data_IF_116603648462
#
_entry.id   IF_116603648462
#
_cell.length_a   1.000
_cell.length_b   1.000
_cell.length_c   1.000
_cell.angle_alpha   90.00
_cell.angle_beta   90.00
_cell.angle_gamma   90.00
#
_symmetry.space_group_name_H-M   'P 1'
#
loop_
_entity.id
_entity.type
_entity.pdbx_description
1 polymer ?
#
# COMPACT_ATOMS: atom_id res chain seq x y z
N UNK A 1 18.37 -7.02 -35.38
CA UNK A 1 17.68 -7.43 -34.26
C UNK A 1 18.13 -8.84 -33.60
N UNK A 2 17.67 -10.12 -34.73
CA UNK A 2 18.16 -11.27 -34.44
C UNK A 2 19.98 -11.40 -33.89
N UNK A 3 20.25 -10.75 -34.91
CA UNK A 3 22.01 -10.82 -34.65
C UNK A 3 22.55 -10.49 -33.45
N UNK A 4 21.77 -9.06 -32.91
CA UNK A 4 22.25 -9.19 -31.58
C UNK A 4 21.47 -10.01 -30.40
N UNK A 5 20.66 -10.63 -30.67
CA UNK A 5 20.26 -11.94 -29.55
C UNK A 5 21.25 -12.98 -29.66
N UNK A 6 21.82 -12.91 -30.94
CA UNK A 6 22.17 -14.68 -30.77
C UNK A 6 23.73 -14.12 -30.88
N UNK A 7 24.49 -13.43 -30.72
CA UNK A 7 25.55 -12.93 -30.89
C UNK A 7 26.63 -13.48 -29.78
N UNK A 8 27.60 -14.33 -29.79
CA UNK A 8 28.20 -15.29 -29.24
C UNK A 8 29.20 -14.47 -27.98
N UNK A 9 29.96 -13.32 -28.43
CA UNK A 9 31.10 -12.43 -27.68
C UNK A 9 30.54 -11.15 -28.14
N UNK A 10 30.88 -10.46 -26.61
CA UNK A 10 30.95 -8.78 -27.12
C UNK A 10 31.73 -8.39 -28.10
N UNK A 11 32.85 -8.87 -29.07
CA UNK A 11 33.06 -8.31 -30.16
C UNK A 11 32.25 -8.39 -31.17
N UNK A 12 31.63 -9.19 -31.47
CA UNK A 12 30.74 -9.95 -32.64
C UNK A 12 28.95 -9.24 -32.47
N UNK A 13 28.66 -8.64 -30.93
CA UNK A 13 27.85 -7.60 -30.63
C UNK A 13 28.60 -6.13 -31.64
N UNK A 14 29.67 -5.70 -31.21
CA UNK A 14 30.20 -4.57 -31.82
C UNK A 14 30.09 -4.61 -33.34
N UNK A 15 30.48 -5.52 -33.71
CA UNK A 15 30.66 -5.53 -35.34
C UNK A 15 29.12 -5.42 -35.86
N UNK A 16 28.26 -6.09 -35.23
CA UNK A 16 26.76 -6.01 -35.56
C UNK A 16 26.06 -3.98 -35.50
N UNK A 17 26.64 -3.44 -34.77
CA UNK A 17 26.29 -2.32 -34.25
C UNK A 17 27.27 -1.37 -35.22
N UNK A 18 28.39 -1.97 -35.64
CA UNK A 18 29.04 -1.20 -36.70
C UNK A 18 28.53 -1.68 -38.34
N UNK A 19 28.22 -2.13 -38.39
CA UNK A 19 27.55 -3.43 -39.79
C UNK A 19 26.54 -1.93 -40.14
N UNK A 20 25.74 -1.82 -39.07
CA UNK A 20 24.19 -1.40 -38.91
C UNK A 20 24.37 0.52 -39.50
N UNK A 21 25.82 0.76 -38.66
CA UNK A 21 26.13 2.51 -39.13
C UNK A 21 26.99 2.09 -39.82
N UNK A 22 26.98 1.11 -40.96
CA UNK A 22 27.75 1.64 -42.37
C UNK A 22 26.34 1.39 -43.21
N UNK A 23 25.43 0.76 -42.87
CA UNK A 23 24.39 0.49 -43.74
C UNK A 23 23.26 1.82 -43.61
N UNK A 24 22.65 2.16 -42.27
CA UNK A 24 21.84 2.91 -42.14
C UNK A 24 22.59 4.53 -41.65
N UNK A 25 22.29 5.49 -42.28
CA UNK A 25 23.06 6.68 -42.29
C UNK A 25 22.29 7.64 -40.66
N UNK A 26 20.55 7.26 -40.65
CA UNK A 26 20.20 7.45 -39.78
C UNK A 26 19.73 6.61 -38.65
N UNK A 27 20.70 5.95 -38.25
CA UNK A 27 20.65 4.89 -37.21
C UNK A 27 21.32 5.47 -36.00
N UNK A 28 22.29 6.34 -36.00
CA UNK A 28 22.72 7.05 -34.80
C UNK A 28 22.38 6.65 -33.78
N UNK A 29 21.19 7.39 -33.70
CA UNK A 29 20.44 7.22 -32.49
C UNK A 29 20.01 6.47 -31.87
N UNK A 30 19.58 5.21 -32.56
CA UNK A 30 19.29 3.63 -32.57
C UNK A 30 20.29 2.79 -31.84
N UNK A 31 21.49 2.98 -32.64
CA UNK A 31 22.37 2.72 -31.76
C UNK A 31 22.83 3.34 -30.21
N UNK A 32 23.37 4.62 -30.31
CA UNK A 32 23.48 5.42 -29.17
C UNK A 32 22.79 5.01 -27.89
N UNK A 33 21.37 4.65 -28.11
CA UNK A 33 20.27 3.91 -27.46
C UNK A 33 20.87 2.84 -26.97
N UNK A 34 20.66 1.56 -27.75
CA UNK A 34 21.18 0.43 -27.63
C UNK A 34 22.84 -0.01 -27.25
N UNK A 35 23.75 1.13 -27.33
CA UNK A 35 25.21 0.84 -27.02
C UNK A 35 25.11 1.21 -25.59
N UNK A 36 24.11 1.31 -24.79
CA UNK A 36 24.19 1.68 -23.26
C UNK A 36 23.86 0.15 -22.78
N UNK A 37 24.86 0.30 -21.88
CA UNK A 37 25.42 -1.15 -21.31
C UNK A 37 24.34 -1.60 -20.74
N UNK A 38 23.29 -1.24 -20.02
CA UNK A 38 22.39 -1.96 -19.37
C UNK A 38 21.37 -2.28 -20.35
N UNK A 39 21.47 -1.62 -21.81
CA UNK A 39 20.30 -2.04 -22.62
C UNK A 39 21.09 -3.24 -23.04
N UNK A 40 22.23 -2.99 -23.71
CA UNK A 40 22.72 -4.24 -24.61
C UNK A 40 22.74 -6.00 -23.42
N UNK A 41 22.74 -5.39 -22.07
CA UNK A 41 22.99 -6.47 -21.31
C UNK A 41 21.73 -6.83 -20.67
N UNK A 42 20.86 -6.26 -21.12
CA UNK A 42 19.66 -7.00 -20.74
C UNK A 42 18.86 -8.04 -22.37
N UNK A 43 19.21 -7.69 -23.40
CA UNK A 43 19.35 -8.38 -24.72
C UNK A 43 20.10 -9.73 -24.70
N UNK A 44 21.48 -9.28 -24.44
CA UNK A 44 22.14 -10.53 -25.26
C UNK A 44 22.97 -10.96 -23.90
N UNK A 45 23.08 -12.10 -23.64
CA UNK A 45 23.75 -12.65 -22.17
C UNK A 45 25.38 -12.97 -22.01
N UNK A 46 25.68 -12.75 -23.48
CA UNK A 46 27.11 -12.41 -23.16
C UNK A 46 27.34 -10.83 -23.18
N UNK A 47 26.91 -9.83 -22.96
CA UNK A 47 27.42 -8.72 -22.10
C UNK A 47 26.47 -8.82 -20.94
N UNK A 48 25.91 -9.94 -20.81
CA UNK A 48 25.25 -9.64 -19.04
C UNK A 48 26.34 -10.23 -18.12
N UNK A 49 26.03 -9.78 -16.57
CA UNK A 49 26.72 -10.08 -16.13
C UNK A 49 26.08 -11.46 -15.22
N UNK A 50 24.71 -11.92 -15.53
CA UNK A 50 23.78 -12.73 -15.02
C UNK A 50 24.06 -14.41 -15.87
N UNK A 51 24.33 -14.96 -14.60
CA UNK A 51 24.86 -16.03 -14.97
C UNK A 51 24.22 -16.93 -15.95
N UNK A 52 24.87 -17.62 -16.75
CA UNK A 52 24.01 -18.55 -17.86
C UNK A 52 22.77 -19.19 -17.85
N UNK A 53 22.78 -19.97 -16.68
CA UNK A 53 21.65 -21.17 -15.90
C UNK A 53 20.74 -20.34 -15.22
N UNK A 54 20.86 -19.29 -14.63
CA UNK A 54 19.81 -17.87 -14.90
C UNK A 54 19.21 -17.44 -15.70
N UNK A 55 19.91 -17.05 -16.72
CA UNK A 55 19.74 -16.55 -17.80
C UNK A 55 18.51 -17.41 -18.78
N UNK A 56 19.07 -19.00 -19.07
CA UNK A 56 18.17 -19.72 -19.42
C UNK A 56 17.18 -19.95 -19.00
N UNK A 57 16.66 -20.23 -17.61
CA UNK A 57 15.96 -20.26 -16.86
C UNK A 57 14.80 -19.47 -16.75
N UNK A 58 15.30 -17.86 -16.49
CA UNK A 58 14.45 -17.00 -16.65
C UNK A 58 13.59 -16.99 -17.88
N UNK A 59 12.52 -17.45 -17.83
CA UNK A 59 11.46 -16.97 -18.81
C UNK A 59 11.36 -15.44 -19.10
N UNK A 60 11.09 -15.56 -20.52
CA UNK A 60 11.18 -14.29 -21.31
C UNK A 60 9.62 -14.11 -21.59
N UNK A 61 8.76 -13.68 -20.34
CA UNK A 61 7.60 -13.32 -20.23
C UNK A 61 7.55 -11.84 -20.10
N UNK A 62 6.88 -11.13 -20.83
CA UNK A 62 6.68 -9.36 -20.76
C UNK A 62 5.77 -9.55 -19.73
N UNK A 63 4.77 -10.00 -19.29
CA UNK A 63 3.99 -10.06 -18.59
C UNK A 63 4.39 -10.32 -17.39
N UNK A 64 5.20 -10.83 -16.77
CA UNK A 64 6.11 -10.96 -15.31
C UNK A 64 6.44 -9.70 -14.92
N UNK A 65 7.27 -9.60 -16.34
CA UNK A 65 8.06 -8.27 -15.74
C UNK A 65 7.34 -6.66 -15.37
N UNK A 66 6.64 -7.16 -16.39
CA UNK A 66 4.97 -5.69 -16.38
C UNK A 66 4.11 -6.01 -14.84
N UNK A 67 3.97 -7.21 -14.76
CA UNK A 67 3.56 -7.46 -13.11
C UNK A 67 4.01 -7.13 -12.07
N UNK A 68 5.62 -7.67 -12.02
CA UNK A 68 6.71 -7.06 -11.27
C UNK A 68 6.42 -5.70 -10.76
N UNK A 69 6.34 -4.81 -11.78
CA UNK A 69 6.37 -3.51 -11.88
C UNK A 69 4.91 -2.86 -10.93
N UNK A 70 3.93 -3.38 -11.83
CA UNK A 70 2.89 -2.88 -11.00
C UNK A 70 2.78 -3.52 -9.45
N UNK A 71 3.55 -4.55 -9.08
CA UNK A 71 3.27 -4.95 -7.71
C UNK A 71 4.13 -4.36 -6.83
N UNK A 72 5.43 -3.75 -7.18
CA UNK A 72 6.37 -2.57 -6.78
C UNK A 72 5.56 -0.92 -6.15
N UNK A 73 5.17 -1.16 -7.75
CA UNK A 73 4.30 0.83 -7.68
C UNK A 73 3.30 0.53 -5.99
N UNK A 74 2.92 -0.98 -6.04
CA UNK A 74 1.59 -0.74 -5.30
C UNK A 74 2.09 -0.40 -3.75
N UNK A 75 3.28 -0.33 -3.43
CA UNK A 75 4.12 0.27 -2.26
C UNK A 75 4.40 1.41 -1.89
N UNK A 76 4.19 2.53 -3.35
CA UNK A 76 4.48 3.87 -3.66
C UNK A 76 4.95 4.41 -4.82
N UNK A 77 4.38 5.42 -5.15
CA UNK A 77 5.50 5.66 -6.66
C UNK A 77 6.34 7.09 -6.01
N UNK A 78 7.20 7.28 -6.97
CA UNK A 78 8.22 9.02 -6.76
C UNK A 78 8.77 8.84 -5.51
N UNK A 79 9.39 7.16 -4.94
CA UNK A 79 10.46 7.14 -3.65
C UNK A 79 11.74 8.15 -4.05
N UNK A 80 12.50 8.36 -2.67
CA UNK A 80 13.83 9.04 -3.31
C UNK A 80 14.18 7.24 -2.96
N UNK A 81 15.37 7.83 -3.86
CA UNK A 81 16.09 6.34 -4.31
C UNK A 81 16.31 5.58 -3.37
N UNK A 82 16.66 5.62 -2.40
CA UNK A 82 17.14 4.80 -1.06
C UNK A 82 16.04 4.58 -0.46
N UNK A 83 15.11 5.00 -0.30
CA UNK A 83 13.81 4.51 0.00
C UNK A 83 13.41 3.58 -0.63
N UNK A 84 13.48 3.28 -2.25
CA UNK A 84 13.03 2.55 -3.03
C UNK A 84 13.48 1.44 -3.22
N UNK A 85 14.98 1.73 -2.87
CA UNK A 85 15.88 0.41 -2.59
C UNK A 85 15.67 -0.35 -1.72
N UNK A 86 15.22 0.23 -0.20
CA UNK A 86 14.92 -0.66 0.67
C UNK A 86 13.86 -1.03 0.65
N UNK A 87 12.47 -0.14 -0.14
CA UNK A 87 11.26 -0.98 0.04
C UNK A 87 11.55 -2.32 -1.32
N UNK A 88 12.11 -2.31 -2.17
CA UNK A 88 12.62 -3.22 -3.52
C UNK A 88 13.19 -4.40 -2.44
N UNK A 89 13.73 -4.24 -1.26
CA UNK A 89 14.19 -5.28 -0.74
C UNK A 89 13.46 -5.76 0.67
N UNK A 90 12.73 -4.85 0.89
CA UNK A 90 11.40 -5.62 1.82
C UNK A 90 10.33 -6.39 1.02
N UNK A 91 9.81 -6.03 -0.13
CA UNK A 91 8.93 -6.44 -0.92
C UNK A 91 9.97 -8.42 -1.40
N UNK A 92 11.24 -8.41 -1.97
CA UNK A 92 11.48 -9.45 -2.21
C UNK A 92 12.25 -10.54 -1.05
N UNK A 93 12.10 -10.01 0.12
CA UNK A 93 12.17 -11.10 1.80
C UNK A 93 11.14 -11.38 1.43
N UNK A 94 9.76 -10.63 1.44
CA UNK A 94 8.34 -11.23 1.56
C UNK A 94 8.02 -12.02 0.62
N UNK A 95 8.86 -11.84 -0.40
CA UNK A 95 8.34 -13.11 -1.87
C UNK A 95 8.86 -14.51 -1.78
N UNK A 96 10.24 -14.14 -1.18
CA UNK A 96 11.26 -15.17 -1.15
C UNK A 96 10.73 -16.00 0.48
N UNK A 97 10.58 -15.64 1.30
CA UNK A 97 9.53 -16.37 2.58
C UNK A 97 8.61 -16.87 2.08
N UNK A 98 7.68 -16.48 1.13
CA UNK A 98 6.37 -16.83 0.95
C UNK A 98 6.68 -18.11 -0.19
N UNK A 99 7.50 -17.69 -1.22
CA UNK A 99 8.23 -19.17 -1.52
C UNK A 99 8.56 -19.62 -1.23
N UNK A 100 9.37 -19.90 -0.12
CA UNK A 100 10.13 -21.02 0.49
C UNK A 100 8.74 -21.54 1.22
N UNK A 101 7.96 -20.68 1.94
CA UNK A 101 6.73 -21.19 3.08
C UNK A 101 5.69 -22.48 2.35
N UNK A 102 5.33 -22.11 0.85
CA UNK A 102 5.07 -22.67 -0.22
C UNK A 102 5.34 -23.99 -0.52
N UNK A 103 6.97 -24.16 -1.09
CA UNK A 103 7.47 -25.14 -1.81
C UNK A 103 7.95 -26.24 -0.49
N UNK A 104 8.29 -25.59 0.66
CA UNK A 104 8.50 -26.27 2.43
C UNK A 104 6.85 -27.02 2.77
N UNK A 105 6.10 -26.46 2.64
CA UNK A 105 4.77 -26.57 3.76
C UNK A 105 3.97 -27.13 2.59
N UNK A 106 3.49 -26.66 1.48
CA UNK A 106 2.70 -26.74 0.74
C UNK A 106 1.62 -25.35 0.95
N UNK A 107 2.09 -24.96 1.78
CA UNK A 107 0.73 -24.07 1.95
C UNK A 107 0.47 -22.53 1.01
N UNK A 108 -0.55 -22.47 0.17
CA UNK A 108 -0.50 -21.53 -1.20
C UNK A 108 -1.02 -20.09 -0.18
N UNK A 109 -0.31 -19.10 -1.34
CA UNK A 109 -0.39 -17.89 -0.39
C UNK A 109 -1.61 -17.17 -1.53
N UNK A 110 -2.47 -17.25 -0.52
CA UNK A 110 -4.12 -16.85 -1.09
C UNK A 110 -3.92 -15.66 0.09
N UNK A 111 -3.75 -14.53 -0.94
CA UNK A 111 -3.95 -13.30 -0.46
C UNK A 111 -5.48 -12.53 0.01
N UNK A 112 -6.25 -13.68 0.03
CA UNK A 112 -7.51 -13.83 0.65
C UNK A 112 -7.95 -13.82 1.90
N UNK A 113 -7.16 -14.67 2.65
CA UNK A 113 -7.07 -14.46 4.40
C UNK A 113 -6.81 -13.43 4.92
N UNK A 114 -8.38 -12.88 4.60
CA UNK A 114 -8.30 -11.67 5.86
C UNK A 114 -8.06 -12.19 7.22
N UNK A 115 -7.31 -10.87 7.98
CA UNK A 115 -7.38 -11.60 9.51
C UNK A 115 -8.32 -11.92 9.95
N UNK A 116 -8.59 -12.15 11.27
CA UNK A 116 -9.53 -12.44 12.12
C UNK A 116 -10.60 -11.41 11.97
N UNK A 117 -9.91 -10.12 12.36
CA UNK A 117 -10.16 -8.81 12.79
C UNK A 117 -11.14 -8.37 11.43
N UNK A 118 -10.30 -8.67 9.91
CA UNK A 118 -11.15 -8.21 9.04
C UNK A 118 -12.16 -9.25 8.30
N UNK A 119 -12.08 -10.32 8.95
CA UNK A 119 -13.47 -11.54 8.47
C UNK A 119 -14.73 -11.15 9.46
N UNK A 120 -14.36 -10.78 10.74
CA UNK A 120 -15.74 -10.26 11.97
C UNK A 120 -15.94 -9.34 11.44
N UNK A 121 -15.38 -8.31 10.80
CA UNK A 121 -15.98 -6.82 10.12
C UNK A 121 -16.59 -6.99 8.69
N UNK A 122 -16.01 -8.16 7.73
CA UNK A 122 -16.82 -8.34 6.43
C UNK A 122 -18.33 -9.53 6.96
N UNK A 123 -18.29 -10.12 8.18
CA UNK A 123 -19.29 -11.14 8.40
C UNK A 123 -20.06 -9.86 9.22
N UNK A 124 -19.79 -9.26 10.12
CA UNK A 124 -20.71 -8.13 10.40
C UNK A 124 -21.51 -7.39 9.16
N UNK A 125 -20.87 -6.90 8.67
CA UNK A 125 -21.24 -6.36 7.42
C UNK A 125 -21.96 -6.85 6.88
N UNK A 126 -22.10 -8.42 6.14
CA UNK A 126 -23.28 -9.44 5.61
C UNK A 126 -24.25 -9.40 6.76
N UNK A 127 -24.12 -9.47 7.65
CA UNK A 127 -25.24 -9.34 8.67
C UNK A 127 -26.16 -8.65 8.61
N UNK A 128 -25.74 -7.19 8.84
CA UNK A 128 -26.80 -5.89 8.80
C UNK A 128 -27.29 -5.97 7.39
N UNK A 129 -26.76 -6.47 6.58
CA UNK A 129 -27.23 -6.34 5.22
C UNK A 129 -28.79 -7.35 5.15
N UNK A 130 -28.25 -8.90 5.86
CA UNK A 130 -29.17 -9.77 5.88
C UNK A 130 -30.51 -8.93 6.78
N UNK A 131 -30.38 -8.27 7.69
CA UNK A 131 -31.34 -7.40 8.84
C UNK A 131 -32.25 -6.23 8.19
N UNK A 132 -31.52 -5.93 6.59
CA UNK A 132 -32.29 -4.85 5.90
C UNK A 132 -33.30 -5.41 4.84
N UNK A 133 -33.21 -6.77 4.88
CA UNK A 133 -33.29 -7.71 3.82
C UNK A 133 -34.97 -8.39 4.15
N UNK A 134 -36.07 -7.36 4.95
CA UNK A 134 -37.58 -7.92 4.96
C UNK A 134 -38.61 -6.96 4.15
N UNK A 135 -38.23 -6.87 2.86
CA UNK A 135 -39.01 -6.87 1.80
C UNK A 135 -38.68 -7.09 0.55
N UNK A 136 -39.24 -8.37 -0.06
CA UNK A 136 -38.93 -8.81 -1.17
C UNK A 136 -40.05 -8.39 -2.81
N UNK A 137 -38.88 -6.98 -2.98
CA UNK A 137 -40.13 -6.14 -4.03
C UNK A 137 -39.42 -6.77 -5.72
N UNK A 138 -39.41 -6.98 -6.41
CA UNK A 138 -39.70 -7.84 -7.55
C UNK A 138 -38.34 -7.06 -8.14
N UNK A 139 -37.76 -7.19 -8.87
CA UNK A 139 -36.33 -6.71 -9.74
C UNK A 139 -37.44 -5.72 -10.88
N UNK A 140 -36.68 -4.66 -11.12
CA UNK A 140 -36.24 -3.79 -12.14
C UNK A 140 -34.85 -3.52 -12.48
N UNK A 141 -33.90 -3.38 -13.50
CA UNK A 141 -33.02 -2.76 -13.79
C UNK A 141 -32.92 -1.67 -13.95
N UNK A 142 -32.11 -0.61 -13.65
CA UNK A 142 -31.81 0.62 -14.10
C UNK A 142 -32.37 2.00 -13.42
N UNK A 143 -31.32 2.84 -12.94
CA UNK A 143 -31.32 4.45 -12.98
C UNK A 143 -30.37 4.96 -12.31
N UNK A 144 -29.77 6.15 -12.39
CA UNK A 144 -28.90 6.65 -12.02
C UNK A 144 -29.92 7.63 -11.46
N UNK A 145 -29.54 8.45 -10.54
CA UNK A 145 -29.55 9.44 -9.65
C UNK A 145 -29.63 9.74 -8.03
N UNK A 146 -28.48 10.40 -7.67
CA UNK A 146 -28.42 11.22 -6.34
C UNK A 146 -29.60 11.44 -5.45
N UNK A 147 -29.63 11.08 -3.76
CA UNK A 147 -29.60 12.41 -2.87
C UNK A 147 -29.83 11.90 -1.68
N UNK A 148 -28.72 12.94 -0.67
CA UNK A 148 -29.16 12.43 0.44
C UNK A 148 -30.11 12.14 1.51
N UNK A 149 -29.54 11.14 2.53
CA UNK A 149 -30.39 10.82 3.25
C UNK A 149 -29.65 10.70 5.01
N UNK A 150 -29.65 11.69 5.96
CA UNK A 150 -30.05 11.76 7.25
C UNK A 150 -29.99 10.57 8.19
N UNK A 151 -28.34 10.51 8.64
CA UNK A 151 -28.40 9.48 9.63
C UNK A 151 -29.08 10.08 11.06
N UNK A 152 -29.61 8.87 11.19
CA UNK A 152 -29.89 8.98 13.17
C UNK A 152 -29.30 7.95 13.71
N UNK A 153 -28.53 8.76 14.97
CA UNK A 153 -27.07 7.91 15.63
C UNK A 153 -27.91 7.74 16.99
N UNK A 154 -28.71 6.26 17.39
CA UNK A 154 -28.25 5.99 18.72
C UNK A 154 -27.36 5.94 19.40
N UNK A 155 -27.25 6.61 20.55
CA UNK A 155 -25.59 6.72 21.43
C UNK A 155 -25.90 5.13 22.36
N UNK A 156 -24.79 4.35 22.06
CA UNK A 156 -24.98 2.87 23.34
C UNK A 156 -23.56 4.21 24.16
N UNK A 157 -23.70 3.98 25.62
CA UNK A 157 -22.62 4.01 26.30
C UNK A 157 -22.06 2.91 26.33
N UNK A 158 -20.60 3.08 26.72
CA UNK A 158 -19.76 1.30 27.25
C UNK A 158 -18.98 1.81 27.90
N UNK A 159 -19.17 1.48 29.16
CA UNK A 159 -18.35 1.87 30.65
C UNK A 159 -16.66 1.02 30.34
N UNK A 160 -16.29 1.58 30.61
CA UNK A 160 -14.77 1.47 30.62
C UNK A 160 -14.31 0.41 32.07
N UNK A 161 -13.87 -0.75 31.65
CA UNK A 161 -13.28 -1.62 32.58
C UNK A 161 -12.51 -2.72 32.00
N UNK A 162 -11.22 -2.13 31.39
CA UNK A 162 -10.49 -2.99 32.84
C UNK A 162 -8.86 -2.81 31.93
N UNK A 163 -7.97 -2.24 33.01
CA UNK A 163 -6.44 -1.73 32.96
C UNK A 163 -6.15 -3.55 32.65
N UNK A 164 -4.75 -3.26 32.14
CA UNK A 164 -3.10 -4.33 32.33
C UNK A 164 -3.55 -5.50 31.73
N UNK A 165 -2.87 -4.96 30.00
CA UNK A 165 -1.80 -6.42 30.00
C UNK A 165 -0.50 -6.13 29.34
N UNK A 166 0.22 -5.49 29.71
CA UNK A 166 1.27 -5.04 29.23
C UNK A 166 2.16 -6.49 28.76
N UNK A 167 2.64 -7.15 28.15
CA UNK A 167 3.54 -8.23 27.55
C UNK A 167 4.59 -7.63 27.66
N UNK A 168 5.62 -7.76 28.46
CA UNK A 168 6.81 -7.86 28.79
C UNK A 168 7.61 -8.31 28.13
N UNK A 169 7.84 -8.24 26.60
CA UNK A 169 8.79 -9.45 26.19
C UNK A 169 10.50 -9.47 26.53
N UNK A 170 10.70 -10.35 27.26
CA UNK A 170 11.88 -10.57 27.76
C UNK A 170 12.62 -11.15 26.47
N UNK A 171 13.81 -10.22 26.00
CA UNK A 171 14.73 -10.72 25.03
C UNK A 171 15.65 -11.96 25.62
N UNK A 172 15.06 -12.95 25.29
CA UNK A 172 15.64 -14.70 25.08
C UNK A 172 16.72 -14.56 24.09
N UNK A 173 18.20 -14.64 24.57
CA UNK A 173 18.92 -14.36 23.43
C UNK A 173 19.78 -15.51 23.29
N UNK A 174 19.14 -16.17 22.26
CA UNK A 174 20.01 -17.28 22.06
C UNK A 174 21.14 -16.91 21.28
N UNK A 175 22.50 -17.50 21.80
CA UNK A 175 23.70 -17.06 21.13
C UNK A 175 23.90 -18.62 20.47
N UNK A 176 23.82 -18.36 19.03
CA UNK A 176 24.35 -19.10 17.80
C UNK A 176 25.95 -18.77 17.89
N UNK A 177 27.04 -19.71 18.08
CA UNK A 177 28.75 -19.48 17.63
C UNK A 177 28.74 -19.79 16.14
N UNK A 178 29.41 -18.19 15.70
CA UNK A 178 30.14 -18.47 14.54
C UNK A 178 30.64 -16.16 14.65
N UNK A 179 32.15 -16.65 14.58
CA UNK A 179 32.30 -15.37 14.65
C UNK A 179 32.19 -14.62 13.22
N UNK A 180 31.77 -13.32 12.90
CA UNK A 180 32.16 -12.84 11.76
C UNK A 180 32.10 -11.07 12.15
N UNK A 181 33.03 -10.12 12.01
CA UNK A 181 32.77 -8.81 12.36
C UNK A 181 32.26 -7.88 11.68
N UNK A 182 31.29 -8.39 10.86
CA UNK A 182 30.45 -7.79 9.63
C UNK A 182 28.82 -7.05 10.82
N UNK A 183 28.50 -8.66 11.42
CA UNK A 183 27.01 -8.27 11.78
C UNK A 183 26.72 -6.96 12.72
N UNK A 184 27.30 -6.18 13.34
CA UNK A 184 27.27 -5.33 14.66
C UNK A 184 26.74 -4.20 13.64
N UNK A 185 27.23 -3.68 12.70
CA UNK A 185 26.80 -2.40 11.74
C UNK A 185 25.16 -2.62 11.66
N UNK A 186 25.14 -3.78 11.09
CA UNK A 186 24.01 -4.08 10.10
C UNK A 186 22.76 -4.19 11.22
N UNK A 187 22.77 -5.09 12.61
CA UNK A 187 21.89 -4.81 13.70
C UNK A 187 21.91 -3.33 14.29
N UNK A 188 22.91 -2.27 14.40
CA UNK A 188 22.57 -1.37 14.81
C UNK A 188 21.78 0.00 13.39
N UNK A 189 22.05 -0.72 12.74
CA UNK A 189 20.96 0.08 11.09
C UNK A 189 19.65 -0.33 11.34
N UNK A 190 19.44 -1.74 11.40
CA UNK A 190 18.31 -2.23 11.54
C UNK A 190 17.62 -1.83 12.76
N UNK A 191 18.14 -1.67 13.92
CA UNK A 191 17.49 -1.08 15.04
C UNK A 191 17.07 0.40 14.76
N UNK A 192 17.95 1.46 14.27
CA UNK A 192 18.07 2.51 14.04
C UNK A 192 16.82 3.14 12.55
N UNK A 193 16.46 1.49 12.38
CA UNK A 193 15.46 1.37 11.07
C UNK A 193 13.84 1.48 12.01
N UNK A 194 13.90 0.44 12.71
CA UNK A 194 12.99 0.28 13.38
C UNK A 194 12.22 1.59 14.61
N UNK A 195 13.28 2.36 14.91
CA UNK A 195 13.05 3.49 15.57
C UNK A 195 12.41 4.70 14.74
N UNK A 196 13.11 4.49 14.08
CA UNK A 196 12.43 5.37 12.42
C UNK A 196 10.89 5.21 11.92
N UNK A 197 10.89 4.04 11.88
CA UNK A 197 9.23 3.06 11.62
C UNK A 197 8.36 3.79 12.90
N UNK A 198 8.78 3.40 14.24
CA UNK A 198 7.58 4.01 15.06
C UNK A 198 7.67 5.06 15.05
N UNK A 199 8.87 6.21 14.81
CA UNK A 199 8.52 7.70 15.05
C UNK A 199 7.35 7.81 14.18
N UNK A 200 7.44 7.70 13.12
CA UNK A 200 6.55 8.02 11.59
C UNK A 200 5.49 7.36 12.31
N UNK A 201 5.12 6.13 12.63
CA UNK A 201 4.22 5.79 12.77
C UNK A 201 3.14 6.78 14.30
N UNK A 202 4.04 7.00 15.18
CA UNK A 202 3.73 8.17 16.24
C UNK A 202 3.20 9.24 15.90
N UNK A 203 3.78 9.92 14.49
CA UNK A 203 3.20 11.24 14.19
C UNK A 203 2.15 10.84 13.28
N UNK A 204 2.12 9.95 12.66
CA UNK A 204 1.01 9.92 11.90
C UNK A 204 -0.33 9.74 12.70
N UNK A 205 0.13 8.84 14.12
CA UNK A 205 -1.25 9.01 15.07
C UNK A 205 -1.52 9.99 15.44
N UNK A 206 -0.32 11.52 16.16
CA UNK A 206 -0.80 12.64 16.10
C UNK A 206 -1.76 13.65 15.31
N UNK A 207 -1.29 13.45 14.00
CA UNK A 207 -1.73 14.17 13.03
C UNK A 207 -3.41 13.58 12.76
N UNK A 208 -3.73 12.35 12.87
CA UNK A 208 -5.14 11.77 12.81
C UNK A 208 -5.78 12.13 14.25
N UNK A 209 -5.12 12.86 15.35
CA UNK A 209 -5.80 12.68 16.63
C UNK A 209 -5.82 14.24 16.46
N UNK A 210 -5.03 15.24 15.92
CA UNK A 210 -5.27 17.04 15.37
C UNK A 210 -6.51 16.81 14.50
N UNK A 211 -6.70 16.07 13.49
CA UNK A 211 -7.82 16.31 12.35
C UNK A 211 -9.22 16.05 13.31
N UNK A 212 -9.21 14.88 14.28
CA UNK A 212 -10.51 14.32 15.02
C UNK A 212 -10.48 15.89 15.73
N UNK A 213 -9.93 16.15 17.14
CA UNK A 213 -10.21 17.81 17.29
C UNK A 213 -10.39 18.80 16.63
N UNK A 214 -10.14 19.15 15.71
CA UNK A 214 -10.80 20.31 14.51
C UNK A 214 -11.66 19.82 14.01
N UNK A 215 -12.37 18.37 13.75
CA UNK A 215 -13.45 17.87 13.49
C UNK A 215 -14.71 18.07 15.13
N UNK A 216 -14.21 17.83 16.20
CA UNK A 216 -14.79 18.21 16.89
C UNK A 216 -15.32 19.57 17.47
N UNK A 217 -14.56 20.43 17.31
CA UNK A 217 -14.01 21.80 17.63
C UNK A 217 -15.02 22.21 16.52
N UNK A 218 -15.01 21.87 15.16
CA UNK A 218 -16.41 22.04 14.23
C UNK A 218 -17.44 21.50 14.70
N UNK A 219 -17.85 20.30 15.27
CA UNK A 219 -18.98 20.24 15.75
C UNK A 219 -19.86 20.51 16.71
N UNK A 220 -18.72 21.55 17.70
CA UNK A 220 -19.50 22.41 18.85
C UNK A 220 -19.79 23.24 18.80
N UNK A 221 -18.95 23.91 17.59
CA UNK A 221 -19.22 25.61 16.82
C UNK A 221 -20.87 25.05 16.05
N UNK A 222 -21.12 24.42 15.22
CA UNK A 222 -22.33 24.05 14.86
C UNK A 222 -23.15 23.69 15.93
N UNK A 223 -23.12 23.51 16.95
CA UNK A 223 -24.13 22.80 18.17
C UNK A 223 -24.27 24.38 19.06
N UNK A 224 -23.64 25.39 18.60
CA UNK A 224 -23.78 26.71 19.67
C UNK A 224 -24.47 27.74 18.80
N UNK A 225 -24.48 27.15 17.30
CA UNK A 225 -24.83 28.10 16.01
C UNK A 225 -26.49 27.83 16.51
N UNK A 226 -26.37 26.38 16.27
CA UNK A 226 -28.05 25.99 16.41
C UNK A 226 -28.82 26.60 17.52
N UNK A 227 -27.72 26.11 18.83
CA UNK A 227 -28.50 26.47 20.25
C UNK A 227 -29.66 27.87 20.10
N UNK A 228 -28.08 28.87 19.58
CA UNK A 228 -28.66 30.27 19.48
C UNK A 228 -29.83 30.25 18.70
N UNK A 229 -30.20 29.50 17.40
CA UNK A 229 -31.31 30.29 16.75
C UNK A 229 -32.58 29.36 17.36
N UNK A 230 -31.95 28.05 17.93
CA UNK A 230 -33.19 27.70 19.23
C UNK A 230 -33.89 28.47 19.83
N UNK A 231 -33.04 29.94 20.89
CA UNK A 231 -33.38 30.56 21.56
C UNK A 231 -34.14 31.75 20.74
N UNK A 232 -33.13 32.57 19.94
CA UNK A 232 -34.35 33.23 18.96
C UNK A 232 -35.56 32.87 18.24
N UNK A 233 -35.95 31.50 18.21
CA UNK A 233 -37.32 30.87 17.80
C UNK A 233 -37.63 31.01 19.31
N UNK A 234 -37.62 31.08 20.13
CA UNK A 234 -38.34 30.33 21.42
C UNK A 234 -38.69 32.18 21.74
N UNK A 235 -37.60 32.99 21.85
CA UNK A 235 -37.94 34.20 22.12
C UNK A 235 -39.02 34.70 21.23
N UNK A 236 -38.97 34.55 19.65
CA UNK A 236 -40.16 35.55 18.55
C UNK A 236 -41.38 34.51 19.48
N UNK A 237 -41.65 33.25 18.98
CA UNK A 237 -42.57 32.46 19.74
C UNK A 237 -43.24 33.23 21.25
N UNK A 238 -42.60 32.97 22.20
CA UNK A 238 -42.93 33.70 23.76
C UNK A 238 -43.52 35.66 23.25
N UNK A 239 -42.82 36.32 22.45
CA UNK A 239 -43.26 37.83 22.49
C UNK A 239 -44.77 37.54 21.39
N UNK A 240 -44.79 36.50 20.31
CA UNK A 240 -46.10 36.50 19.83
C UNK A 240 -47.18 35.42 20.49
N UNK A 241 -46.92 34.86 21.59
CA UNK A 241 -47.68 34.21 22.19
C UNK A 241 -48.40 35.62 23.23
N UNK A 242 -47.55 36.25 23.95
CA UNK A 242 -47.61 37.31 24.74
C UNK A 242 -48.84 38.68 24.23
N UNK A 243 -48.69 38.68 23.01
CA UNK A 243 -49.49 39.76 22.14
C UNK A 243 -50.28 38.96 21.78
N UNK A 244 -50.56 37.99 21.72
CA UNK A 244 -52.10 36.94 21.49
C UNK A 244 -52.71 37.26 22.48
N UNK A 245 -52.18 36.70 24.17
CA UNK A 245 -52.87 37.22 25.13
C UNK A 245 -53.52 38.05 25.99
N UNK A 246 -52.93 39.62 25.20
CA UNK A 246 -53.55 40.83 25.43
C UNK A 246 -54.75 40.94 24.87
N UNK A 247 -54.94 40.48 23.52
CA UNK A 247 -56.14 40.51 22.53
C UNK A 247 -57.28 39.47 23.45
#
# INVERSE_FOLDING_TARGET
MIALLTAESESAINQVFDDIQAIEENAADWITFYRQKWVIASLNKSMSKIANDVWITSPDNTNVAESAHALSNRRGRDLKLLTAILHGQKLDKERFTTIYVHQKYNIPNKGRDKGLISRNVMSNKRNAKKLTKVVPTKRKQNEHTGSNKKTKTNIIEIEENDKENICTISSRKIKTRNGTEGDDKESEFTLKLSELEFQERALALRERELILREKEAKIREMELSLAEKEHQIISILTAIISVYRIL
#
